data_IF_004943660874
#
_entry.id   IF_004943660874
#
_cell.length_a   1.000
_cell.length_b   1.000
_cell.length_c   1.000
_cell.angle_alpha   90.00
_cell.angle_beta   90.00
_cell.angle_gamma   90.00
#
_symmetry.space_group_name_H-M   'P 1'
#
loop_
_entity.id
_entity.type
_entity.pdbx_description
1 polymer ?
#
# COMPACT_ATOMS: atom_id res chain seq x y z
N UNK A 1 -25.78 17.38 12.30
CA UNK A 1 -26.39 16.83 10.78
C UNK A 1 -25.44 16.78 9.57
N UNK A 2 -25.61 14.96 9.31
CA UNK A 2 -26.93 14.44 9.44
C UNK A 2 -26.08 12.83 9.97
N UNK A 3 -26.95 12.17 10.74
CA UNK A 3 -26.75 10.57 10.83
C UNK A 3 -27.19 9.96 9.59
N UNK A 4 -26.65 8.36 9.26
CA UNK A 4 -27.14 7.51 8.12
C UNK A 4 -27.35 6.09 8.70
N UNK A 5 -28.18 5.86 9.66
CA UNK A 5 -28.73 4.51 10.44
C UNK A 5 -28.96 3.69 9.11
N UNK A 6 -28.60 2.33 9.37
CA UNK A 6 -29.26 1.27 8.36
C UNK A 6 -30.09 -0.12 9.28
N UNK A 7 -30.88 -0.50 9.30
CA UNK A 7 -31.91 -1.07 9.96
C UNK A 7 -31.66 -2.70 9.83
N UNK A 8 -32.00 -3.52 11.30
CA UNK A 8 -31.93 -4.90 11.79
C UNK A 8 -33.18 -5.22 11.34
N UNK A 9 -33.79 -6.72 10.79
CA UNK A 9 -34.93 -7.35 10.87
C UNK A 9 -35.56 -7.69 12.32
N UNK A 10 -36.78 -7.17 12.33
CA UNK A 10 -37.61 -7.88 13.56
C UNK A 10 -38.49 -9.36 13.13
N UNK A 11 -38.73 -9.89 13.73
CA UNK A 11 -39.78 -10.88 14.09
C UNK A 11 -39.20 -12.27 15.09
N UNK A 12 -39.52 -12.56 16.02
CA UNK A 12 -41.11 -13.01 16.20
C UNK A 12 -41.21 -13.46 17.54
N UNK A 13 -42.54 -12.79 18.46
CA UNK A 13 -42.96 -13.20 19.83
C UNK A 13 -43.22 -14.78 19.64
N UNK A 14 -43.01 -15.72 20.57
CA UNK A 14 -43.83 -16.74 20.96
C UNK A 14 -44.06 -16.40 22.60
N UNK A 15 -45.64 -16.32 23.13
CA UNK A 15 -45.54 -16.72 24.40
C UNK A 15 -46.04 -17.87 25.07
N UNK A 16 -45.67 -19.01 26.71
CA UNK A 16 -46.16 -19.82 26.79
C UNK A 16 -46.43 -19.55 28.33
N UNK A 17 -47.35 -19.83 28.50
CA UNK A 17 -47.97 -19.41 30.08
C UNK A 17 -47.42 -20.78 31.00
N UNK A 18 -47.21 -21.13 31.84
CA UNK A 18 -47.56 -22.07 33.14
C UNK A 18 -47.28 -21.97 34.43
N UNK A 19 -47.86 -21.48 35.01
CA UNK A 19 -48.32 -21.68 36.43
C UNK A 19 -47.68 -22.03 37.42
N UNK A 20 -47.80 -20.97 38.82
CA UNK A 20 -47.63 -20.71 39.93
C UNK A 20 -47.68 -22.34 41.22
N UNK A 21 -46.97 -22.33 41.21
CA UNK A 21 -47.24 -23.46 42.53
C UNK A 21 -46.06 -22.87 43.67
N UNK A 22 -46.82 -22.46 45.10
CA UNK A 22 -46.67 -22.11 46.15
C UNK A 22 -46.17 -23.00 47.13
N UNK A 23 -45.31 -22.81 47.77
CA UNK A 23 -45.43 -23.30 49.37
C UNK A 23 -44.38 -24.42 49.87
N UNK A 24 -44.19 -24.95 50.89
CA UNK A 24 -43.03 -23.97 52.17
C UNK A 24 -41.48 -24.06 52.46
N UNK A 25 -41.22 -22.96 53.23
CA UNK A 25 -40.25 -22.65 53.46
C UNK A 25 -39.30 -23.56 54.62
N UNK A 26 -38.26 -24.31 53.90
CA UNK A 26 -37.19 -25.15 54.69
C UNK A 26 -35.92 -23.81 55.20
N UNK A 27 -36.18 -23.70 56.33
CA UNK A 27 -34.98 -22.66 57.03
C UNK A 27 -33.37 -23.79 56.56
N UNK A 28 -32.95 -22.64 55.26
CA UNK A 28 -31.67 -23.15 55.27
C UNK A 28 -30.40 -21.98 56.54
N UNK A 29 -29.85 -23.33 57.12
CA UNK A 29 -28.64 -22.17 58.15
C UNK A 29 -27.68 -21.69 57.25
N UNK A 30 -27.12 -20.17 57.87
CA UNK A 30 -25.92 -19.83 57.07
C UNK A 30 -24.85 -20.58 56.70
N UNK A 31 -24.57 -20.58 55.37
CA UNK A 31 -23.75 -21.01 55.03
C UNK A 31 -22.41 -20.13 55.13
N UNK A 32 -21.23 -21.24 55.72
CA UNK A 32 -20.23 -19.35 55.88
C UNK A 32 -19.52 -19.23 54.28
N UNK A 33 -19.23 -17.83 54.30
CA UNK A 33 -18.47 -17.23 53.04
C UNK A 33 -17.87 -18.22 52.69
N UNK A 34 -18.51 -18.25 50.88
CA UNK A 34 -18.01 -18.68 50.07
C UNK A 34 -16.29 -18.39 50.02
N UNK A 35 -15.55 -18.95 50.12
CA UNK A 35 -13.70 -18.49 49.51
C UNK A 35 -14.26 -17.58 48.57
N UNK A 36 -13.14 -16.16 48.50
CA UNK A 36 -12.89 -15.44 47.39
C UNK A 36 -12.71 -16.33 46.20
N UNK A 37 -13.01 -15.95 45.37
CA UNK A 37 -12.73 -16.81 44.35
C UNK A 37 -11.45 -16.27 44.18
N UNK A 38 -10.18 -18.21 44.01
CA UNK A 38 -9.11 -17.54 43.77
C UNK A 38 -8.40 -16.47 42.68
N UNK A 39 -7.73 -15.94 42.72
CA UNK A 39 -7.42 -14.96 41.92
C UNK A 39 -7.15 -14.75 40.38
N UNK A 40 -8.37 -14.43 40.07
CA UNK A 40 -8.51 -14.87 38.38
C UNK A 40 -6.78 -15.06 37.71
N UNK A 41 -7.09 -16.22 37.31
CA UNK A 41 -5.13 -16.34 36.75
C UNK A 41 -5.70 -15.95 35.30
N UNK A 42 -5.36 -14.87 34.33
CA UNK A 42 -5.67 -14.34 33.44
C UNK A 42 -4.56 -15.26 32.36
N UNK A 43 -5.13 -16.32 31.19
CA UNK A 43 -4.55 -17.50 30.43
C UNK A 43 -3.59 -16.40 30.08
N UNK A 44 -2.24 -17.37 30.00
CA UNK A 44 -1.03 -16.74 29.24
C UNK A 44 -0.99 -15.70 28.03
N UNK A 45 -2.43 -15.52 26.97
CA UNK A 45 -2.54 -14.70 26.01
C UNK A 45 -2.90 -13.30 26.87
N UNK A 46 -4.12 -13.56 27.91
CA UNK A 46 -4.10 -11.86 28.89
C UNK A 46 -3.11 -11.59 29.36
N UNK A 47 -2.32 -12.45 30.20
CA UNK A 47 -0.92 -12.35 30.82
C UNK A 47 -0.01 -11.65 30.14
N UNK A 48 0.59 -11.45 28.50
CA UNK A 48 1.14 -11.35 27.84
C UNK A 48 0.45 -9.60 27.39
N UNK A 49 -1.03 -9.59 27.32
CA UNK A 49 -1.52 -8.37 26.83
C UNK A 49 -1.43 -7.59 28.19
N UNK A 50 -1.89 -8.22 29.47
CA UNK A 50 -1.63 -7.10 30.89
C UNK A 50 -0.06 -6.49 31.04
N UNK A 51 1.22 -7.43 30.34
CA UNK A 51 2.34 -6.50 30.37
C UNK A 51 2.76 -5.57 29.32
N UNK A 52 1.85 -5.91 28.00
CA UNK A 52 1.62 -4.86 26.77
C UNK A 52 1.37 -4.03 26.92
N UNK A 53 -0.05 -4.10 27.86
CA UNK A 53 -0.59 -2.67 28.31
C UNK A 53 -0.58 -1.67 29.25
N UNK A 54 0.15 -2.66 30.31
CA UNK A 54 1.13 -2.20 31.40
C UNK A 54 2.15 -1.29 30.91
N UNK A 55 2.84 -1.63 29.58
CA UNK A 55 4.48 -1.41 29.15
C UNK A 55 3.84 -0.25 28.25
N UNK A 56 3.12 0.20 27.56
CA UNK A 56 2.06 1.15 26.59
C UNK A 56 1.42 2.14 27.85
N UNK A 57 0.84 1.51 28.92
CA UNK A 57 0.68 2.98 29.64
C UNK A 57 1.35 3.42 30.45
N UNK A 58 2.63 2.77 30.68
CA UNK A 58 3.69 3.80 30.97
C UNK A 58 3.99 4.67 29.66
N UNK A 59 4.28 4.01 28.23
CA UNK A 59 4.70 5.15 27.38
C UNK A 59 4.05 6.21 27.18
N UNK A 60 2.64 6.28 27.80
CA UNK A 60 1.82 7.44 27.56
C UNK A 60 2.20 8.47 28.61
N UNK A 61 2.25 9.53 27.82
CA UNK A 61 3.04 10.49 28.55
C UNK A 61 1.54 11.81 29.10
N UNK A 62 0.85 12.20 27.97
CA UNK A 62 -0.54 12.30 28.41
C UNK A 62 -1.41 11.95 27.84
N UNK A 63 -2.53 12.08 29.10
CA UNK A 63 -4.39 11.40 29.27
C UNK A 63 -5.05 12.34 29.35
N UNK A 64 -5.22 13.15 28.53
CA UNK A 64 -6.24 14.35 29.56
C UNK A 64 -7.75 14.10 29.81
N UNK A 65 -8.32 12.96 29.15
CA UNK A 65 -9.00 12.74 29.67
C UNK A 65 -9.50 11.10 30.30
N UNK A 66 -8.62 11.15 31.15
CA UNK A 66 -8.42 9.89 31.72
C UNK A 66 -8.78 8.88 31.16
N UNK A 67 -8.59 8.53 30.05
CA UNK A 67 -9.18 7.19 28.99
C UNK A 67 -8.14 6.20 29.67
N UNK A 68 -7.33 6.17 30.24
CA UNK A 68 -6.20 4.75 30.58
C UNK A 68 -6.82 4.93 32.03
N UNK A 69 -7.31 5.24 32.81
CA UNK A 69 -7.72 5.41 34.16
C UNK A 69 -8.18 4.07 35.18
N UNK A 70 -8.73 3.09 34.25
CA UNK A 70 -9.16 1.73 34.39
C UNK A 70 -8.44 1.11 33.71
N UNK A 71 -6.74 1.02 33.32
CA UNK A 71 -5.53 0.41 33.09
C UNK A 71 -5.21 0.14 34.05
N UNK A 72 -5.89 -1.33 34.93
CA UNK A 72 -5.08 -1.47 35.89
C UNK A 72 -5.71 -2.82 37.00
N UNK A 73 -5.09 -3.48 37.31
CA UNK A 73 -5.36 -4.78 37.83
C UNK A 73 -5.57 -6.41 36.65
N UNK A 74 -5.64 -7.35 36.82
CA UNK A 74 -5.23 -8.81 35.78
C UNK A 74 -6.49 -8.56 35.00
N UNK A 75 -7.87 -8.20 35.09
CA UNK A 75 -8.77 -8.06 34.05
C UNK A 75 -8.48 -7.40 32.92
N UNK A 76 -7.45 -7.19 32.22
CA UNK A 76 -7.77 -6.51 30.84
C UNK A 76 -8.42 -6.56 30.17
N UNK A 77 -9.43 -7.13 29.64
CA UNK A 77 -10.72 -6.62 28.53
C UNK A 77 -11.92 -5.99 29.50
N UNK A 78 -11.72 -5.56 30.64
CA UNK A 78 -12.11 -4.59 31.12
C UNK A 78 -11.53 -3.11 30.96
N UNK A 79 -10.73 -2.70 30.21
CA UNK A 79 -9.84 -1.47 30.05
C UNK A 79 -10.64 -1.41 29.25
N UNK A 80 -10.63 0.27 29.17
CA UNK A 80 -11.26 0.92 28.38
C UNK A 80 -10.31 0.79 26.86
N UNK A 81 -11.10 1.17 26.19
CA UNK A 81 -10.21 1.00 24.14
C UNK A 81 -9.90 -0.38 23.70
N UNK A 82 -10.00 -1.66 25.06
CA UNK A 82 -9.72 -2.95 24.57
C UNK A 82 -10.44 -3.89 24.46
N UNK A 83 -10.82 -4.64 23.36
CA UNK A 83 -11.46 -5.52 23.19
C UNK A 83 -11.02 -7.45 22.61
N UNK A 84 -11.95 -7.63 23.58
CA UNK A 84 -11.49 -9.34 23.65
C UNK A 84 -12.32 -10.38 23.26
N UNK A 85 -12.13 -11.25 22.47
CA UNK A 85 -13.07 -12.42 21.59
C UNK A 85 -11.78 -13.74 22.21
N UNK A 86 -12.96 -14.61 21.63
CA UNK A 86 -12.43 -16.06 21.43
C UNK A 86 -11.22 -16.63 20.83
N UNK A 87 -10.47 -17.04 21.39
CA UNK A 87 -9.01 -17.01 20.65
C UNK A 87 -9.31 -18.10 19.20
N UNK A 88 -8.58 -17.66 18.11
CA UNK A 88 -8.79 -18.06 16.90
C UNK A 88 -8.67 -19.81 17.09
N UNK A 89 -7.61 -20.19 17.80
CA UNK A 89 -7.65 -21.85 17.82
C UNK A 89 -7.89 -22.13 18.99
N UNK A 90 -8.86 -21.89 20.01
CA UNK A 90 -9.28 -22.18 21.02
C UNK A 90 -10.60 -21.09 21.42
N UNK A 91 -11.99 -21.57 21.39
CA UNK A 91 -13.12 -20.71 21.85
C UNK A 91 -13.37 -20.43 22.93
N UNK A 92 -13.26 -21.38 24.04
CA UNK A 92 -13.11 -21.25 25.42
C UNK A 92 -11.66 -20.27 26.01
N UNK A 93 -10.82 -20.06 25.38
CA UNK A 93 -9.56 -19.18 25.67
C UNK A 93 -10.47 -17.83 25.15
N UNK A 94 -10.49 -16.65 26.14
CA UNK A 94 -10.55 -15.30 25.78
C UNK A 94 -8.91 -14.79 25.34
N UNK A 95 -8.87 -14.00 24.42
CA UNK A 95 -7.13 -13.15 24.03
C UNK A 95 -7.90 -12.04 23.52
N UNK A 96 -6.89 -10.48 23.68
CA UNK A 96 -6.98 -9.26 23.08
C UNK A 96 -7.19 -9.75 21.63
N UNK A 97 -8.39 -9.11 21.13
CA UNK A 97 -8.36 -9.28 19.32
C UNK A 97 -8.24 -7.84 18.89
N UNK A 98 -8.72 -6.52 19.72
CA UNK A 98 -9.17 -5.53 19.14
C UNK A 98 -8.39 -4.52 19.97
N UNK A 99 -7.79 -3.30 19.24
CA UNK A 99 -7.57 -1.89 20.08
C UNK A 99 -8.22 -0.24 19.42
N UNK A 100 -9.11 -0.07 20.20
CA UNK A 100 -9.58 1.09 19.74
C UNK A 100 -9.37 2.25 20.58
N UNK A 101 -8.63 3.23 20.41
CA UNK A 101 -8.92 4.55 21.09
C UNK A 101 -8.62 5.63 20.46
N UNK A 102 -9.47 5.87 18.89
CA UNK A 102 -9.96 6.52 18.19
C UNK A 102 -10.21 7.68 18.88
N UNK A 103 -10.29 9.45 18.63
CA UNK A 103 -10.33 10.34 19.13
C UNK A 103 -9.84 10.62 20.99
N UNK A 104 -9.27 9.67 21.58
CA UNK A 104 -8.61 9.64 22.56
C UNK A 104 -7.86 10.40 23.14
N UNK A 105 -7.08 11.52 22.38
CA UNK A 105 -6.45 12.64 22.78
C UNK A 105 -5.16 12.21 23.24
N UNK A 106 -4.87 10.64 23.64
CA UNK A 106 -3.51 10.20 24.17
C UNK A 106 -2.40 10.80 23.74
N UNK A 107 -1.05 11.06 24.54
CA UNK A 107 0.22 11.24 24.15
C UNK A 107 1.38 10.69 24.15
N UNK A 108 2.11 10.14 23.48
CA UNK A 108 3.08 9.26 23.99
C UNK A 108 3.56 8.30 23.20
N UNK A 109 4.35 6.84 22.94
CA UNK A 109 4.62 5.81 22.03
C UNK A 109 4.21 4.80 21.94
N UNK A 110 4.48 4.15 21.16
CA UNK A 110 4.58 2.49 21.00
C UNK A 110 5.51 2.30 21.36
N UNK A 111 5.44 1.01 22.31
CA UNK A 111 6.26 0.55 23.06
C UNK A 111 6.58 -0.91 22.38
N UNK A 112 7.66 -1.95 22.62
CA UNK A 112 8.34 -2.73 22.03
C UNK A 112 7.16 -4.10 22.48
N UNK A 113 6.93 -3.94 23.69
CA UNK A 113 6.33 -5.20 24.11
C UNK A 113 4.73 -4.99 23.64
N UNK A 114 4.38 -4.21 22.49
CA UNK A 114 3.00 -4.27 21.74
C UNK A 114 2.80 -5.64 20.78
N UNK A 115 3.90 -6.20 20.23
CA UNK A 115 4.63 -7.14 19.59
C UNK A 115 4.20 -8.61 20.32
N UNK A 116 3.67 -8.36 21.86
CA UNK A 116 3.42 -9.75 22.15
C UNK A 116 1.77 -9.50 22.26
N UNK A 117 0.73 -8.83 21.50
CA UNK A 117 -0.63 -9.02 21.55
C UNK A 117 -0.91 -9.88 20.12
N UNK A 118 -0.03 -11.32 19.53
CA UNK A 118 0.25 -11.99 18.51
C UNK A 118 -1.39 -12.16 18.28
N UNK A 119 -2.47 -12.12 18.91
CA UNK A 119 -4.05 -12.73 18.24
C UNK A 119 -4.85 -11.60 17.65
N UNK A 120 -4.05 -9.27 18.22
CA UNK A 120 -4.71 -8.86 17.49
C UNK A 120 -4.94 -8.77 16.09
N UNK A 121 -6.45 -8.39 15.74
CA UNK A 121 -6.81 -7.89 14.54
C UNK A 121 -7.14 -6.80 14.20
N UNK A 122 -7.64 -5.88 14.90
CA UNK A 122 -7.81 -4.49 15.03
C UNK A 122 -6.93 -3.59 15.91
N UNK A 123 -5.95 -2.75 15.13
CA UNK A 123 -5.43 -1.83 16.13
C UNK A 123 -5.73 0.07 15.26
N UNK A 124 -6.64 0.78 15.92
CA UNK A 124 -7.07 1.79 15.59
C UNK A 124 -7.14 2.71 16.85
N UNK A 125 -5.67 3.56 16.46
CA UNK A 125 -5.72 4.96 17.40
C UNK A 125 -5.78 6.71 16.51
N UNK A 126 -6.36 6.02 15.73
CA UNK A 126 -6.84 7.40 14.79
C UNK A 126 -6.89 8.74 16.33
N UNK A 127 -6.35 10.03 15.57
CA UNK A 127 -6.63 11.25 16.02
C UNK A 127 -5.88 10.83 17.68
N UNK A 128 -4.72 11.10 17.84
CA UNK A 128 -3.98 10.85 19.36
C UNK A 128 -2.85 11.45 18.78
N UNK A 129 -2.10 11.95 19.83
CA UNK A 129 -0.62 12.53 19.67
C UNK A 129 0.50 11.80 20.04
N UNK A 130 0.27 10.28 19.36
CA UNK A 130 1.41 9.14 19.11
C UNK A 130 2.64 9.70 18.58
N UNK A 131 3.45 9.74 18.94
CA UNK A 131 4.88 9.71 18.10
C UNK A 131 6.41 9.10 18.32
N UNK A 132 7.07 9.17 17.54
CA UNK A 132 8.12 8.08 17.26
C UNK A 132 8.17 7.19 15.79
N UNK A 133 8.41 6.13 16.16
CA UNK A 133 8.35 5.25 14.88
C UNK A 133 7.46 4.12 15.57
N UNK A 134 6.92 3.37 14.33
CA UNK A 134 6.20 1.80 14.82
C UNK A 134 7.10 0.84 14.90
N UNK A 135 7.03 0.16 16.23
CA UNK A 135 7.98 -0.60 16.63
C UNK A 135 8.40 -1.91 15.74
N UNK A 136 9.39 -2.50 15.71
CA UNK A 136 9.69 -3.71 14.71
C UNK A 136 9.12 -4.64 15.08
N UNK A 137 8.99 -4.82 16.50
CA UNK A 137 8.05 -5.86 16.83
C UNK A 137 6.70 -6.04 16.94
N UNK A 138 6.33 -5.23 15.49
CA UNK A 138 4.50 -5.30 15.43
C UNK A 138 5.12 -6.34 13.99
N UNK A 139 5.97 -7.06 13.20
CA UNK A 139 6.25 -8.05 12.60
C UNK A 139 5.41 -9.27 13.31
N UNK A 140 5.42 -9.09 14.84
CA UNK A 140 4.66 -10.75 15.41
C UNK A 140 3.21 -10.64 15.14
N UNK A 141 2.64 -9.55 15.11
CA UNK A 141 0.94 -9.20 15.38
C UNK A 141 0.36 -9.78 13.87
N UNK A 142 1.15 -11.10 13.58
CA UNK A 142 0.30 -11.93 12.23
C UNK A 142 -1.00 -12.06 11.99
N UNK A 143 -1.89 -11.81 13.09
CA UNK A 143 -3.27 -11.88 12.80
C UNK A 143 -3.89 -10.52 12.37
N UNK A 144 -3.09 -9.38 11.80
CA UNK A 144 -3.56 -8.02 12.32
C UNK A 144 -4.21 -7.95 11.13
N UNK A 145 -5.74 -7.79 10.95
CA UNK A 145 -6.20 -7.46 9.85
C UNK A 145 -6.36 -6.06 9.32
N UNK A 146 -6.44 -5.06 10.17
CA UNK A 146 -6.75 -3.65 10.20
C UNK A 146 -6.18 -2.73 10.81
N UNK A 147 -4.99 -1.92 10.68
CA UNK A 147 -3.96 -0.90 11.20
C UNK A 147 -4.86 0.33 10.65
N UNK A 148 -5.20 1.01 11.60
CA UNK A 148 -4.94 2.79 11.89
C UNK A 148 -4.49 3.77 12.45
N UNK A 149 -3.50 4.04 12.35
CA UNK A 149 -2.35 5.11 12.91
C UNK A 149 -2.86 6.42 12.19
N UNK A 150 -3.95 7.07 12.00
CA UNK A 150 -4.29 8.10 11.02
C UNK A 150 -4.12 9.57 12.28
N UNK A 151 -4.05 10.54 11.56
CA UNK A 151 -3.83 11.69 12.52
C UNK A 151 -3.31 11.44 13.80
N UNK A 152 -1.67 11.35 13.69
CA UNK A 152 -0.84 11.03 14.78
C UNK A 152 0.03 11.97 14.50
N UNK A 153 1.40 11.95 15.70
CA UNK A 153 2.69 12.47 15.57
C UNK A 153 3.91 11.45 14.89
N UNK A 154 3.67 9.80 14.13
CA UNK A 154 4.85 9.37 14.02
C UNK A 154 5.67 10.23 12.63
N UNK A 155 6.84 9.51 12.64
CA UNK A 155 8.14 9.85 11.69
C UNK A 155 9.08 8.86 11.50
N UNK A 156 9.76 8.91 10.86
CA UNK A 156 10.86 8.11 10.13
C UNK A 156 10.06 7.77 8.92
N UNK A 157 11.00 6.96 8.46
CA UNK A 157 10.65 6.10 7.20
C UNK A 157 9.22 5.41 7.14
N UNK A 158 9.14 4.64 6.22
CA UNK A 158 7.97 3.47 6.03
C UNK A 158 7.92 2.26 6.87
N UNK A 159 7.56 1.84 7.61
CA UNK A 159 7.35 0.85 8.59
C UNK A 159 7.35 -0.13 8.38
N UNK A 160 9.05 -0.64 8.29
CA UNK A 160 9.09 -2.16 7.48
C UNK A 160 8.52 -3.28 7.80
N UNK A 161 8.32 -3.39 9.52
CA UNK A 161 7.31 -4.37 10.15
C UNK A 161 6.02 -4.58 9.25
N UNK A 162 5.57 -3.50 8.65
CA UNK A 162 4.07 -3.80 8.29
C UNK A 162 3.86 -4.89 7.13
N UNK A 163 5.14 -4.92 6.28
CA UNK A 163 5.39 -5.43 5.51
C UNK A 163 5.46 -6.76 5.22
N UNK A 164 5.50 -7.52 6.79
CA UNK A 164 5.69 -9.02 6.63
C UNK A 164 4.30 -9.50 7.53
N UNK A 165 3.36 -9.11 7.60
CA UNK A 165 1.18 -8.90 7.87
C UNK A 165 0.70 -9.52 6.91
N UNK A 166 1.14 -10.96 6.96
CA UNK A 166 0.17 -11.49 5.69
C UNK A 166 -1.32 -11.54 5.62
N UNK A 167 -1.90 -11.12 6.90
CA UNK A 167 -3.10 -11.27 7.08
C UNK A 167 -3.78 -9.63 7.18
N UNK A 168 -3.31 -8.61 6.72
CA UNK A 168 -3.44 -7.20 7.13
C UNK A 168 -4.71 -6.98 5.34
N UNK A 169 -5.60 -6.37 5.51
CA UNK A 169 -6.21 -5.97 4.60
C UNK A 169 -6.34 -4.29 4.20
N UNK A 170 -6.35 -3.48 5.59
CA UNK A 170 -6.33 -2.25 5.93
C UNK A 170 -5.51 -1.54 6.41
N UNK A 171 -4.81 -0.83 5.84
CA UNK A 171 -3.88 0.43 5.93
C UNK A 171 -3.81 2.20 6.33
N UNK A 172 -3.74 2.27 7.33
CA UNK A 172 -4.35 3.75 7.31
C UNK A 172 -3.09 4.49 8.19
N UNK A 173 -2.50 5.33 7.14
CA UNK A 173 -1.39 5.73 7.83
C UNK A 173 -1.30 7.54 7.70
N UNK A 174 -2.66 7.95 7.40
CA UNK A 174 -2.31 9.28 6.56
C UNK A 174 -2.35 10.27 8.11
N UNK A 175 -1.84 11.12 7.59
CA UNK A 175 -2.11 12.40 9.06
C UNK A 175 -0.58 12.37 9.48
N UNK A 176 0.58 12.31 9.00
CA UNK A 176 1.34 11.73 9.82
C UNK A 176 2.67 12.56 9.44
N UNK A 177 4.20 12.59 9.40
CA UNK A 177 5.12 12.72 9.25
C UNK A 177 6.48 11.77 8.73
N UNK A 178 5.81 10.58 8.40
CA UNK A 178 6.19 9.73 7.23
C UNK A 178 7.32 10.24 6.42
N UNK A 179 8.64 10.09 6.39
CA UNK A 179 9.25 10.45 4.97
C UNK A 179 10.09 9.26 4.39
N UNK A 180 10.76 9.32 3.22
CA UNK A 180 11.22 8.91 2.57
C UNK A 180 10.40 7.86 1.37
N UNK A 181 10.68 6.37 1.07
CA UNK A 181 10.06 5.84 0.15
C UNK A 181 9.51 5.31 0.48
N UNK A 182 8.10 5.11 -0.62
CA UNK A 182 7.30 3.86 -0.29
C UNK A 182 7.97 2.31 -0.54
N UNK A 183 8.37 1.32 0.02
CA UNK A 183 8.88 0.12 -0.38
C UNK A 183 7.83 -0.50 -1.76
N UNK A 184 8.21 -0.88 -2.47
CA UNK A 184 7.77 -2.12 -3.75
C UNK A 184 6.99 -3.21 -2.69
N UNK A 185 7.68 -4.18 -1.86
CA UNK A 185 7.04 -4.98 -1.78
C UNK A 185 5.48 -4.25 -1.11
N UNK A 186 5.36 -3.20 -0.36
CA UNK A 186 4.01 -2.78 -0.23
C UNK A 186 2.99 -3.22 -0.95
N UNK A 187 3.41 -2.98 -2.23
CA UNK A 187 2.19 -2.92 -3.62
C UNK A 187 2.19 -4.70 -3.88
N UNK A 188 2.45 -5.77 -3.20
CA UNK A 188 2.87 -7.04 -3.28
C UNK A 188 1.60 -7.61 -2.17
N UNK A 189 1.70 -7.23 -1.74
CA UNK A 189 1.11 -7.51 -0.06
C UNK A 189 -0.81 -6.99 -0.90
N UNK A 190 -1.52 -8.02 0.03
CA UNK A 190 -3.00 -8.08 -0.15
C UNK A 190 -4.02 -7.38 0.32
N UNK A 191 -3.48 -5.78 0.46
CA UNK A 191 -4.29 -5.11 1.38
C UNK A 191 -5.65 -4.70 -0.08
N UNK A 192 -6.80 -4.15 0.73
CA UNK A 192 -8.16 -3.79 0.00
C UNK A 192 -8.16 -2.61 -0.01
N UNK A 193 -7.66 -2.11 0.97
CA UNK A 193 -7.20 -0.33 1.14
C UNK A 193 -6.15 0.49 1.48
N UNK A 194 -5.47 1.36 1.13
CA UNK A 194 -4.14 1.84 1.27
C UNK A 194 -4.49 3.81 1.71
N UNK A 195 -3.79 4.13 2.35
CA UNK A 195 -4.36 5.22 2.56
C UNK A 195 -2.74 5.85 3.64
N UNK A 196 -2.01 6.83 2.52
CA UNK A 196 -0.93 7.46 2.97
C UNK A 196 -0.82 8.89 3.07
N UNK A 197 -1.54 9.72 2.34
CA UNK A 197 -1.79 10.77 2.12
C UNK A 197 -1.72 11.73 3.13
N UNK A 198 -1.25 12.83 3.48
CA UNK A 198 -0.63 13.81 4.35
C UNK A 198 0.12 13.42 5.05
N UNK A 199 1.62 13.12 4.34
CA UNK A 199 2.61 12.88 5.05
C UNK A 199 3.89 13.51 4.32
N UNK A 200 5.19 13.26 4.40
CA UNK A 200 6.39 13.77 4.06
C UNK A 200 7.13 12.97 2.79
N UNK A 201 6.28 11.56 2.44
CA UNK A 201 7.06 10.81 1.60
C UNK A 201 7.84 11.32 0.19
N UNK A 202 8.62 10.86 -0.25
CA UNK A 202 9.47 11.18 -1.18
C UNK A 202 9.31 9.72 -1.89
N UNK A 203 8.91 9.47 -3.36
CA UNK A 203 8.88 7.98 -3.91
C UNK A 203 9.03 8.56 -5.24
N UNK A 204 9.12 7.45 -6.16
CA UNK A 204 8.38 7.40 -7.67
C UNK A 204 7.47 6.20 -7.51
N UNK A 205 6.55 6.86 -8.02
CA UNK A 205 5.28 5.42 -8.18
C UNK A 205 6.06 3.86 -8.93
N UNK A 206 6.18 2.48 -7.96
CA UNK A 206 6.95 1.38 -8.70
C UNK A 206 6.45 1.01 -9.55
N UNK A 207 6.90 0.63 -10.78
CA UNK A 207 6.29 -0.73 -11.81
C UNK A 207 5.24 -1.87 -11.26
N UNK A 208 5.56 -2.30 -10.24
CA UNK A 208 4.42 -2.86 -9.48
C UNK A 208 3.36 -2.54 -9.08
N UNK A 209 3.09 -1.43 -8.81
CA UNK A 209 1.81 -1.19 -8.27
C UNK A 209 0.85 -1.46 -8.77
N UNK A 210 0.90 -1.98 -9.85
CA UNK A 210 0.23 -2.81 -10.63
C UNK A 210 -0.31 -4.38 -9.94
N UNK A 211 0.41 -4.71 -9.21
CA UNK A 211 0.07 -6.17 -8.33
C UNK A 211 -0.78 -6.18 -7.49
N UNK A 212 -0.57 -5.01 -7.15
CA UNK A 212 -1.39 -4.59 -5.28
C UNK A 212 -3.53 -4.80 -5.95
N UNK A 213 -3.61 -5.67 -5.36
CA UNK A 213 -5.90 -5.56 -5.11
C UNK A 213 -6.27 -4.69 -4.95
N UNK A 214 -5.69 -3.51 -4.24
CA UNK A 214 -6.10 -2.55 -3.39
C UNK A 214 -7.65 -2.07 -4.33
N UNK A 215 -8.66 -1.60 -3.85
CA UNK A 215 -10.01 -0.71 -4.36
C UNK A 215 -9.84 0.72 -4.19
N UNK A 216 -9.00 0.79 -2.84
CA UNK A 216 -9.40 2.53 -2.68
C UNK A 216 -7.52 2.75 -2.34
N UNK A 217 -6.85 3.47 -3.04
CA UNK A 217 -5.73 4.10 -3.29
C UNK A 217 -5.53 5.96 -2.90
N UNK A 218 -5.20 6.39 -1.75
CA UNK A 218 -5.15 8.00 -1.57
C UNK A 218 -3.41 8.06 -1.40
N UNK A 219 -3.04 8.98 -2.01
CA UNK A 219 -1.55 9.56 -2.26
C UNK A 219 -1.72 11.20 -2.13
N UNK A 220 -2.82 11.48 -1.93
CA UNK A 220 -2.92 12.82 -2.27
C UNK A 220 -1.79 13.83 -1.14
N UNK A 221 -0.99 14.58 -1.26
CA UNK A 221 -0.10 15.38 -0.62
C UNK A 221 0.66 15.05 -0.14
N UNK A 222 2.17 14.63 -0.54
CA UNK A 222 2.65 14.12 -0.36
C UNK A 222 3.89 14.16 -1.77
N UNK A 223 5.00 14.02 -1.68
CA UNK A 223 5.86 14.68 -2.92
C UNK A 223 6.42 13.26 -4.16
N UNK A 224 5.94 13.08 -4.77
CA UNK A 224 5.74 12.14 -5.84
C UNK A 224 6.91 12.46 -7.00
N UNK A 225 7.79 11.79 -7.44
CA UNK A 225 8.62 11.75 -8.04
C UNK A 225 8.37 11.11 -9.44
N UNK A 226 8.55 11.72 -11.06
CA UNK A 226 7.89 11.27 -12.04
C UNK A 226 6.33 11.29 -12.48
N UNK A 227 5.99 9.60 -12.82
CA UNK A 227 4.82 9.74 -13.43
C UNK A 227 3.71 8.50 -13.43
N UNK A 228 2.62 8.29 -13.72
CA UNK A 228 1.74 6.99 -13.57
C UNK A 228 2.58 6.07 -14.39
N UNK A 229 3.25 5.31 -13.65
CA UNK A 229 3.77 3.63 -14.64
C UNK A 229 2.23 3.27 -15.32
N UNK A 230 2.72 2.50 -16.74
CA UNK A 230 1.40 1.73 -17.62
C UNK A 230 1.12 0.49 -16.22
N UNK A 231 1.60 0.14 -15.53
CA UNK A 231 1.72 -1.04 -15.19
C UNK A 231 0.42 -0.80 -14.00
N UNK A 232 -0.28 0.45 -13.49
CA UNK A 232 -1.18 1.02 -13.05
C UNK A 232 -2.77 0.03 -13.57
N UNK A 233 -2.73 0.11 -14.73
CA UNK A 233 -3.71 -0.56 -15.55
C UNK A 233 -3.86 -2.24 -15.31
N UNK A 234 -2.72 -2.88 -14.83
CA UNK A 234 -3.44 -3.90 -14.00
C UNK A 234 -4.00 -4.29 -13.03
N UNK A 235 -4.57 -3.14 -12.01
CA UNK A 235 -5.62 -2.89 -11.25
C UNK A 235 -7.01 -3.18 -11.48
N UNK A 236 -7.23 -3.01 -12.99
CA UNK A 236 -8.31 -2.99 -13.72
C UNK A 236 -9.76 -3.44 -13.02
N UNK A 237 -9.47 -4.67 -12.68
CA UNK A 237 -10.55 -5.85 -11.42
C UNK A 237 -10.81 -5.42 -9.96
N UNK A 238 -9.87 -4.59 -9.72
CA UNK A 238 -9.89 -4.12 -8.28
C UNK A 238 -10.36 -2.82 -8.07
N UNK A 239 -8.96 -1.90 -8.81
CA UNK A 239 -8.87 -0.06 -8.16
C UNK A 239 -10.39 0.09 -8.63
N UNK A 240 -11.39 0.81 -7.80
CA UNK A 240 -12.50 1.67 -7.34
C UNK A 240 -12.27 2.57 -7.56
N UNK A 241 -10.90 3.27 -6.58
CA UNK A 241 -10.97 4.81 -6.17
C UNK A 241 -9.18 5.37 -6.26
N UNK A 242 -8.72 6.19 -6.92
CA UNK A 242 -7.17 6.49 -6.91
C UNK A 242 -7.46 8.04 -6.51
N UNK A 243 -6.87 8.72 -5.56
CA UNK A 243 -6.80 10.06 -5.54
C UNK A 243 -5.26 10.30 -5.23
N UNK A 244 -4.68 10.95 -5.73
CA UNK A 244 -3.31 11.76 -6.39
C UNK A 244 -3.35 13.10 -6.02
N UNK A 245 -3.98 14.06 -5.34
CA UNK A 245 -4.18 15.40 -5.12
C UNK A 245 -2.40 15.73 -4.79
N UNK A 246 -2.36 17.07 -5.10
CA UNK A 246 -1.35 17.61 -4.69
C UNK A 246 -0.30 16.95 -4.66
N UNK A 247 0.72 16.62 -5.31
CA UNK A 247 1.93 15.61 -5.04
C UNK A 247 2.96 15.51 -6.39
N UNK A 248 2.87 16.79 -6.64
CA UNK A 248 3.98 17.15 -7.77
C UNK A 248 4.23 15.59 -8.95
N UNK A 249 3.23 15.09 -9.48
CA UNK A 249 3.68 14.20 -10.43
C UNK A 249 3.32 14.76 -11.64
N UNK A 250 4.23 14.12 -12.69
CA UNK A 250 4.17 14.55 -13.91
C UNK A 250 4.67 13.97 -14.90
N UNK A 251 4.54 14.63 -16.12
CA UNK A 251 4.61 13.40 -17.48
C UNK A 251 2.89 13.09 -17.87
N UNK A 252 2.84 12.72 -19.14
CA UNK A 252 1.25 12.13 -19.54
C UNK A 252 0.78 11.45 -18.48
N UNK A 253 -0.21 11.32 -18.68
CA UNK A 253 -1.34 10.00 -18.65
C UNK A 253 -1.05 8.94 -19.54
N UNK A 254 -0.50 7.54 -19.23
CA UNK A 254 -0.62 6.45 -19.63
C UNK A 254 -1.85 6.20 -20.60
N UNK A 255 -2.46 6.06 -21.88
CA UNK A 255 -3.28 5.63 -22.45
C UNK A 255 -3.61 4.17 -21.68
N UNK A 256 -2.74 3.10 -21.54
CA UNK A 256 -3.03 2.04 -20.28
C UNK A 256 -3.96 2.51 -19.44
N UNK A 257 -4.49 3.80 -19.10
CA UNK A 257 -5.14 4.05 -17.75
C UNK A 257 -6.80 3.28 -17.86
N UNK A 258 -7.41 4.00 -19.43
CA UNK A 258 -8.43 3.62 -19.57
C UNK A 258 -8.93 2.22 -19.64
N UNK A 259 -8.02 1.26 -19.47
CA UNK A 259 -8.60 -0.09 -19.22
C UNK A 259 -9.20 -0.70 -17.56
N UNK A 260 -8.96 0.71 -16.88
CA UNK A 260 -9.52 0.73 -15.45
C UNK A 260 -10.99 0.75 -15.58
N UNK A 261 -11.63 -0.19 -16.20
CA UNK A 261 -12.90 0.10 -16.04
C UNK A 261 -13.96 -0.32 -14.80
N UNK A 262 -13.42 -0.47 -13.72
CA UNK A 262 -14.35 -0.77 -12.52
C UNK A 262 -13.86 0.67 -11.48
N UNK A 263 -13.33 1.92 -12.21
CA UNK A 263 -12.78 3.39 -11.32
C UNK A 263 -14.05 4.02 -11.62
N UNK A 264 -14.31 4.48 -10.13
CA UNK A 264 -14.98 5.49 -9.79
C UNK A 264 -14.48 6.59 -9.97
N UNK A 265 -13.75 7.11 -9.04
CA UNK A 265 -13.29 8.06 -8.91
C UNK A 265 -11.59 8.36 -9.21
N UNK A 266 -11.38 9.18 -10.07
CA UNK A 266 -10.20 9.39 -10.80
C UNK A 266 -9.70 10.80 -9.68
N UNK A 267 -9.17 11.37 -9.20
CA UNK A 267 -8.53 12.49 -8.94
C UNK A 267 -7.00 12.68 -8.84
N UNK A 268 -6.28 13.43 -9.63
CA UNK A 268 -4.94 13.78 -9.67
C UNK A 268 -5.04 14.95 -10.11
N UNK A 269 -6.01 16.07 -9.22
CA UNK A 269 -5.35 17.77 -9.55
C UNK A 269 -4.33 18.45 -8.52
N UNK A 270 -4.01 19.32 -9.24
CA UNK A 270 -2.99 19.61 -8.21
C UNK A 270 -1.84 19.31 -8.61
N UNK A 271 -1.00 18.68 -9.63
CA UNK A 271 0.06 18.24 -10.39
C UNK A 271 0.34 19.17 -11.42
N UNK A 272 1.91 18.74 -11.98
CA UNK A 272 2.92 18.53 -12.94
C UNK A 272 2.28 18.01 -14.23
N UNK A 273 1.24 17.33 -14.28
CA UNK A 273 0.89 16.63 -15.53
C UNK A 273 0.74 17.09 -16.93
N UNK A 274 1.30 17.02 -17.95
CA UNK A 274 1.20 17.46 -18.99
C UNK A 274 0.97 16.21 -20.15
N UNK A 275 0.25 17.28 -21.47
CA UNK A 275 -0.16 16.36 -22.65
C UNK A 275 -1.81 16.45 -22.92
N UNK A 276 -2.12 15.43 -23.92
CA UNK A 276 -3.70 15.35 -23.87
C UNK A 276 -4.69 14.33 -22.85
N UNK A 277 -5.28 14.40 -22.55
CA UNK A 277 -6.19 13.89 -21.86
C UNK A 277 -6.42 12.15 -22.92
N UNK A 278 -5.75 10.95 -22.59
CA UNK A 278 -6.17 9.47 -23.61
C UNK A 278 -7.64 9.05 -23.81
N UNK A 279 -7.73 9.34 -25.40
CA UNK A 279 -8.98 9.24 -25.75
C UNK A 279 -9.82 7.32 -25.37
N UNK A 280 -8.46 6.59 -24.56
CA UNK A 280 -8.81 5.41 -24.16
C UNK A 280 -9.66 5.91 -22.90
N UNK A 281 -9.43 6.34 -22.26
CA UNK A 281 -10.51 6.81 -20.73
C UNK A 281 -11.76 6.90 -21.65
N UNK A 282 -12.10 6.69 -22.30
CA UNK A 282 -13.73 6.14 -22.63
C UNK A 282 -13.97 4.90 -21.85
N UNK A 283 -12.89 4.09 -21.91
CA UNK A 283 -13.18 2.43 -21.70
C UNK A 283 -13.42 2.24 -20.04
N UNK A 284 -13.18 3.82 -19.01
CA UNK A 284 -13.68 3.82 -17.88
C UNK A 284 -15.21 4.09 -17.13
N UNK A 285 -15.97 2.45 -17.61
CA UNK A 285 -17.80 3.02 -18.29
C UNK A 285 -18.19 3.21 -16.43
N UNK A 286 -17.60 2.67 -15.01
CA UNK A 286 -18.03 2.91 -14.17
C UNK A 286 -17.53 4.29 -13.78
N UNK A 287 -16.41 5.21 -14.36
CA UNK A 287 -15.88 6.82 -14.00
C UNK A 287 -16.88 7.74 -12.93
N UNK A 288 -17.18 8.24 -12.24
CA UNK A 288 -18.40 9.04 -11.59
C UNK A 288 -17.96 10.11 -11.21
N UNK A 289 -16.17 10.50 -11.07
CA UNK A 289 -15.51 11.58 -10.49
C UNK A 289 -14.49 11.75 -11.41
N UNK A 290 -14.49 12.76 -11.87
CA UNK A 290 -13.01 12.86 -12.63
C UNK A 290 -12.62 14.58 -11.91
N UNK A 291 -11.44 14.62 -11.76
CA UNK A 291 -10.90 15.59 -11.20
C UNK A 291 -9.32 15.46 -11.98
N UNK A 292 -9.29 16.64 -12.98
CA UNK A 292 -7.75 16.71 -13.56
C UNK A 292 -7.43 18.15 -13.42
N UNK A 293 -7.96 18.98 -12.56
CA UNK A 293 -7.89 20.41 -12.39
C UNK A 293 -6.28 20.76 -11.72
N UNK A 294 -6.08 22.27 -12.04
CA UNK A 294 -4.56 22.34 -11.76
C UNK A 294 -3.48 21.61 -11.97
N UNK A 295 -2.90 21.39 -13.34
CA UNK A 295 -2.18 20.69 -14.47
C UNK A 295 -1.96 21.45 -15.52
N UNK A 296 -1.25 21.31 -16.33
CA UNK A 296 -0.95 21.92 -17.28
C UNK A 296 -1.17 20.65 -18.52
N UNK A 297 -2.39 19.91 -18.11
CA UNK A 297 -3.11 19.24 -19.64
C UNK A 297 -3.12 20.15 -20.73
N UNK A 298 -3.19 19.55 -22.30
CA UNK A 298 -3.05 20.43 -23.14
C UNK A 298 -4.36 19.44 -24.16
N UNK A 299 -4.34 20.19 -25.28
CA UNK A 299 -5.19 19.37 -26.37
C UNK A 299 -6.58 19.93 -26.49
N UNK A 300 -7.62 18.67 -27.21
CA UNK A 300 -8.68 18.52 -27.00
C UNK A 300 -8.76 17.32 -26.21
N UNK A 301 -10.52 17.94 -25.12
CA UNK A 301 -11.05 17.01 -24.53
C UNK A 301 -11.74 16.04 -25.04
N UNK A 302 -11.35 14.55 -25.17
CA UNK A 302 -11.92 13.68 -26.06
C UNK A 302 -13.55 13.77 -25.39
N UNK A 303 -14.43 13.97 -26.81
CA UNK A 303 -15.66 13.44 -26.60
C UNK A 303 -16.51 12.29 -26.03
N UNK A 304 -15.50 11.14 -26.07
CA UNK A 304 -15.63 9.83 -25.45
C UNK A 304 -16.12 9.76 -23.60
N UNK A 305 -14.97 10.99 -23.51
CA UNK A 305 -15.06 10.64 -22.01
C UNK A 305 -16.02 11.71 -21.16
N UNK A 306 -16.43 12.90 -21.52
CA UNK A 306 -17.47 13.25 -21.63
C UNK A 306 -19.22 12.44 -21.81
N UNK A 307 -18.86 11.68 -22.55
CA UNK A 307 -19.86 10.52 -23.13
C UNK A 307 -20.20 8.97 -21.78
N UNK A 308 -18.97 9.35 -21.16
CA UNK A 308 -19.18 7.78 -20.07
C UNK A 308 -20.54 8.12 -19.18
N UNK A 309 -21.20 6.95 -19.12
CA UNK A 309 -22.67 6.80 -19.01
C UNK A 309 -22.59 6.96 -17.26
N UNK A 310 -21.54 7.07 -16.51
CA UNK A 310 -21.88 6.66 -15.11
C UNK A 310 -21.05 8.45 -14.73
N UNK A 311 -20.26 9.21 -15.58
CA UNK A 311 -19.59 10.50 -15.13
C UNK A 311 -20.75 11.53 -14.83
N UNK A 312 -20.46 12.36 -13.48
CA UNK A 312 -21.78 12.97 -13.26
C UNK A 312 -20.84 14.54 -12.40
N UNK A 313 -19.64 14.51 -12.40
CA UNK A 313 -18.80 15.67 -12.05
C UNK A 313 -17.52 15.12 -12.92
N UNK A 314 -17.07 16.14 -13.71
CA UNK A 314 -15.86 16.34 -14.24
C UNK A 314 -15.37 17.68 -14.08
N UNK A 315 -14.61 17.70 -13.60
CA UNK A 315 -13.44 19.10 -13.43
C UNK A 315 -12.23 19.12 -14.36
N UNK A 316 -11.55 19.98 -15.09
CA UNK A 316 -11.14 20.32 -15.94
C UNK A 316 -10.28 21.26 -15.90
N UNK A 317 -10.45 22.54 -14.96
CA UNK A 317 -10.50 24.06 -14.55
C UNK A 317 -8.96 24.13 -14.48
N UNK A 318 -8.30 25.30 -14.71
CA UNK A 318 -6.54 25.27 -14.32
C UNK A 318 -5.78 24.56 -15.28
N UNK A 319 -5.47 24.62 -16.42
CA UNK A 319 -5.39 23.66 -17.32
C UNK A 319 -4.99 24.05 -19.00
N UNK A 320 -4.65 23.77 -19.72
CA UNK A 320 -4.57 24.49 -21.32
C UNK A 320 -5.06 23.46 -22.49
N UNK A 321 -6.53 23.53 -22.31
CA UNK A 321 -7.48 22.86 -23.60
C UNK A 321 -7.59 23.54 -23.83
N UNK A 322 -7.69 23.58 -25.33
CA UNK A 322 -7.93 24.67 -26.36
C UNK A 322 -9.43 24.08 -27.35
N UNK A 323 -9.57 22.93 -27.10
CA UNK A 323 -11.18 22.26 -27.42
C UNK A 323 -12.16 22.02 -26.39
N UNK A 324 -13.21 22.11 -26.11
CA UNK A 324 -14.31 21.65 -25.20
C UNK A 324 -15.48 21.23 -26.45
N UNK A 325 -15.91 19.63 -26.42
CA UNK A 325 -16.93 19.15 -27.10
C UNK A 325 -18.25 19.77 -26.26
N UNK A 326 -19.61 19.75 -27.28
CA UNK A 326 -20.39 20.06 -27.13
C UNK A 326 -21.06 18.98 -25.66
N UNK A 327 -20.88 17.86 -25.87
CA UNK A 327 -21.41 16.82 -24.89
C UNK A 327 -20.95 17.33 -23.55
N UNK A 328 -19.85 17.94 -23.40
CA UNK A 328 -19.41 18.04 -22.08
C UNK A 328 -20.09 19.17 -21.53
N UNK A 329 -21.14 19.88 -22.24
CA UNK A 329 -22.12 20.87 -21.50
C UNK A 329 -23.36 20.70 -20.65
N UNK A 330 -23.53 18.79 -20.70
CA UNK A 330 -24.43 18.33 -20.58
C UNK A 330 -24.65 17.38 -19.29
N UNK A 331 -22.92 17.39 -19.05
CA UNK A 331 -22.79 17.19 -17.26
C UNK A 331 -23.03 18.29 -16.26
N UNK A 332 -23.57 17.24 -15.16
CA UNK A 332 -24.07 17.86 -14.49
C UNK A 332 -23.36 19.01 -13.26
N UNK A 333 -22.10 18.75 -13.27
CA UNK A 333 -21.34 19.53 -12.69
C UNK A 333 -19.82 19.30 -13.71
N UNK A 334 -19.26 20.67 -14.10
CA UNK A 334 -18.62 20.81 -15.09
C UNK A 334 -17.24 21.84 -14.54
N UNK A 335 -16.28 22.23 -14.15
CA UNK A 335 -15.28 23.14 -13.83
C UNK A 335 -14.17 23.52 -15.09
N UNK A 336 -14.52 24.30 -15.88
CA UNK A 336 -13.68 24.53 -17.47
C UNK A 336 -12.88 26.01 -17.13
N UNK A 337 -13.09 26.49 -16.46
CA UNK A 337 -12.24 28.02 -16.10
C UNK A 337 -10.65 27.93 -16.11
N UNK A 338 -10.13 28.91 -16.56
CA UNK A 338 -8.30 28.80 -16.52
C UNK A 338 -8.07 28.12 -17.58
N UNK A 339 -8.61 27.85 -19.03
CA UNK A 339 -8.04 27.10 -19.95
C UNK A 339 -8.01 27.76 -21.04
N UNK A 340 -7.55 27.53 -22.02
CA UNK A 340 -7.51 27.89 -23.24
C UNK A 340 -8.40 27.53 -24.64
N UNK A 341 -10.22 27.81 -24.20
CA UNK A 341 -10.94 27.96 -24.42
C UNK A 341 -11.33 29.19 -25.41
N UNK A 342 -11.69 29.00 -26.66
CA UNK A 342 -11.95 30.39 -27.03
C UNK A 342 -13.48 31.32 -26.83
N UNK A 343 -14.44 30.28 -26.58
CA UNK A 343 -15.75 30.91 -26.53
C UNK A 343 -16.35 30.37 -25.07
N UNK A 344 -15.69 30.37 -24.25
CA UNK A 344 -15.96 30.07 -22.73
C UNK A 344 -15.66 31.18 -21.73
N UNK A 345 -16.00 31.59 -21.04
CA UNK A 345 -16.11 32.79 -19.51
C UNK A 345 -14.70 32.07 -18.98
N UNK A 346 -14.44 33.03 -18.43
CA UNK A 346 -13.30 33.09 -17.18
C UNK A 346 -11.87 32.62 -17.66
N UNK A 347 -11.61 32.35 -19.01
CA UNK A 347 -10.53 31.57 -19.38
C UNK A 347 -8.57 32.31 -19.24
N UNK A 348 -8.17 31.30 -19.60
CA UNK A 348 -6.88 32.39 -19.12
C UNK A 348 -6.42 33.09 -20.64
N UNK A 349 -5.38 34.33 -20.14
CA UNK A 349 -4.93 35.46 -21.55
C UNK A 349 -4.78 34.62 -22.61
N UNK A 350 -5.17 35.04 -23.86
CA UNK A 350 -4.72 34.67 -25.29
C UNK A 350 -3.14 34.50 -25.29
N UNK A 351 -2.19 35.67 -24.49
CA UNK A 351 -0.73 35.45 -24.79
C UNK A 351 -0.10 34.18 -23.79
N UNK A 352 -1.01 34.08 -22.58
CA UNK A 352 -0.82 32.91 -21.58
C UNK A 352 -0.85 31.66 -22.56
N UNK A 353 -1.51 31.28 -23.60
CA UNK A 353 -2.06 29.87 -23.96
C UNK A 353 -1.31 30.21 -24.92
N UNK A 354 -0.93 31.33 -26.14
CA UNK A 354 0.26 31.48 -26.79
C UNK A 354 1.32 30.74 -26.64
N UNK A 355 1.93 31.57 -25.37
CA UNK A 355 3.36 31.19 -25.04
C UNK A 355 2.81 29.61 -24.12
N UNK A 356 2.40 28.93 -23.97
CA UNK A 356 2.38 27.29 -23.46
C UNK A 356 2.12 26.88 -25.08
N UNK A 357 1.48 26.80 -25.86
CA UNK A 357 1.34 26.04 -26.90
C UNK A 357 2.62 26.66 -28.54
N UNK A 358 3.72 27.67 -27.71
CA UNK A 358 4.93 27.99 -28.71
C UNK A 358 5.74 26.67 -28.36
N UNK A 359 5.88 25.40 -27.37
CA UNK A 359 6.08 24.56 -27.33
C UNK A 359 5.52 23.03 -27.20
N UNK A 360 6.08 22.20 -27.98
CA UNK A 360 5.41 20.96 -28.20
C UNK A 360 5.79 19.96 -27.23
N UNK A 361 4.43 19.49 -26.24
CA UNK A 361 4.67 18.19 -25.13
C UNK A 361 5.14 16.87 -25.88
N UNK A 362 5.98 16.23 -25.67
CA UNK A 362 7.06 15.01 -26.20
C UNK A 362 6.63 14.08 -24.86
N UNK A 363 5.20 13.60 -25.13
CA UNK A 363 5.53 11.89 -23.87
C UNK A 363 5.85 11.18 -24.24
N UNK A 364 7.17 10.76 -24.84
CA UNK A 364 7.43 9.61 -25.40
C UNK A 364 9.03 9.89 -24.21
N UNK A 365 9.47 10.95 -23.93
CA UNK A 365 10.34 11.21 -23.12
C UNK A 365 10.42 11.03 -21.59
N UNK A 366 9.17 10.99 -21.38
CA UNK A 366 8.69 9.99 -19.75
C UNK A 366 8.55 8.89 -20.15
N UNK A 367 9.87 8.02 -18.95
CA UNK A 367 10.35 6.75 -18.92
C UNK A 367 9.34 5.85 -18.37
N UNK A 368 7.86 6.18 -18.14
CA UNK A 368 6.88 5.74 -17.93
C UNK A 368 5.89 4.56 -18.69
N UNK A 369 6.11 4.58 -20.04
CA UNK A 369 5.78 3.64 -20.92
C UNK A 369 6.57 2.39 -21.00
N UNK A 370 6.11 1.38 -20.75
CA UNK A 370 6.17 0.21 -20.96
C UNK A 370 7.03 -0.04 -22.15
N UNK A 371 8.89 -0.04 -22.56
CA UNK A 371 9.52 0.21 -23.46
C UNK A 371 8.84 -1.27 -24.26
N UNK A 372 8.66 -1.24 -25.00
CA UNK A 372 8.83 -2.89 -26.01
C UNK A 372 9.73 -3.78 -26.03
N UNK A 373 10.02 -5.01 -26.07
CA UNK A 373 10.88 -5.85 -25.30
C UNK A 373 11.90 -5.78 -26.92
N UNK A 374 13.13 -5.58 -26.90
CA UNK A 374 14.64 -5.02 -27.62
C UNK A 374 13.78 -6.27 -29.26
N UNK A 375 12.94 -5.97 -30.36
CA UNK A 375 13.28 -6.98 -31.52
C UNK A 375 14.36 -8.17 -31.06
N UNK A 376 13.95 -10.06 -31.44
CA UNK A 376 15.36 -10.57 -31.22
C UNK A 376 16.22 -10.20 -32.43
N UNK A 377 17.28 -10.28 -31.23
CA UNK A 377 18.70 -9.88 -32.64
C UNK A 377 18.75 -10.90 -33.89
N UNK A 378 19.10 -10.27 -34.98
CA UNK A 378 18.84 -10.93 -35.91
C UNK A 378 20.10 -12.47 -36.40
N UNK A 379 19.55 -13.27 -36.95
CA UNK A 379 19.83 -14.58 -36.70
C UNK A 379 21.47 -14.33 -37.38
N UNK A 380 22.32 -15.11 -36.83
CA UNK A 380 23.59 -15.53 -36.84
C UNK A 380 24.01 -15.47 -38.34
N UNK A 381 24.74 -14.40 -38.64
CA UNK A 381 25.29 -14.71 -40.45
C UNK A 381 25.29 -16.28 -40.60
N UNK A 382 25.18 -16.83 -41.89
CA UNK A 382 25.35 -18.19 -42.43
C UNK A 382 27.10 -18.52 -41.99
N UNK A 383 27.48 -19.55 -41.30
CA UNK A 383 28.56 -19.73 -41.41
C UNK A 383 29.65 -19.82 -42.85
N UNK A 384 30.98 -18.87 -42.92
CA UNK A 384 31.30 -18.93 -44.13
C UNK A 384 31.97 -20.27 -44.73
N UNK A 385 31.55 -19.80 -46.00
CA UNK A 385 31.96 -21.56 -46.54
C UNK A 385 33.44 -22.05 -46.33
N UNK A 386 33.44 -23.22 -46.03
CA UNK A 386 34.65 -24.00 -45.92
C UNK A 386 35.65 -23.71 -46.43
N UNK A 387 36.94 -23.57 -46.03
CA UNK A 387 38.02 -23.17 -46.83
C UNK A 387 38.64 -24.09 -47.51
N UNK A 388 39.10 -23.32 -48.82
CA UNK A 388 39.36 -24.15 -49.96
C UNK A 388 40.45 -25.23 -49.26
N UNK A 389 40.62 -26.97 -50.12
CA UNK A 389 41.26 -27.57 -49.45
C UNK A 389 43.08 -26.72 -49.69
N UNK A 390 43.94 -27.46 -48.83
CA UNK A 390 45.21 -26.96 -48.69
C UNK A 390 46.12 -27.60 -49.67
N UNK A 391 47.21 -26.85 -50.13
CA UNK A 391 47.79 -27.19 -51.52
C UNK A 391 48.67 -28.52 -50.77
N UNK A 392 48.68 -29.53 -52.05
CA UNK A 392 48.83 -31.04 -51.69
C UNK A 392 50.73 -31.09 -51.24
N UNK A 393 51.52 -31.62 -50.12
CA UNK A 393 52.57 -31.28 -49.68
C UNK A 393 53.72 -31.63 -50.79
N UNK A 394 54.52 -31.03 -50.70
CA UNK A 394 56.37 -31.31 -51.13
C UNK A 394 56.75 -32.47 -50.82
N UNK A 395 57.10 -33.40 -51.79
CA UNK A 395 57.61 -34.79 -51.47
C UNK A 395 58.73 -34.82 -50.68
N UNK A 396 58.97 -35.98 -49.96
CA UNK A 396 59.35 -36.04 -48.94
C UNK A 396 61.07 -35.91 -48.92
N UNK A 397 61.67 -35.53 -47.68
CA UNK A 397 63.33 -34.99 -47.92
C UNK A 397 63.92 -36.65 -47.76
N UNK A 398 65.01 -37.19 -48.36
CA UNK A 398 65.92 -38.05 -48.00
C UNK A 398 65.96 -38.65 -47.06
N UNK A 399 66.26 -39.37 -46.33
CA UNK A 399 66.43 -40.50 -44.54
C UNK A 399 67.68 -39.93 -44.06
N UNK A 400 67.85 -39.52 -42.79
CA UNK A 400 69.51 -39.18 -42.21
C UNK A 400 70.11 -40.36 -41.62
N UNK A 401 71.00 -40.25 -41.62
CA UNK A 401 72.04 -41.92 -41.14
C UNK A 401 71.69 -42.00 -39.53
N UNK A 402 71.77 -43.41 -39.36
CA UNK A 402 71.36 -43.47 -38.07
C UNK A 402 72.29 -42.75 -36.72
N UNK A 403 71.86 -42.62 -35.54
CA UNK A 403 72.41 -42.29 -34.04
C UNK A 403 73.10 -43.56 -33.31
N UNK A 404 74.14 -43.01 -33.02
CA UNK A 404 75.30 -43.52 -31.98
C UNK A 404 74.70 -43.65 -30.76
N UNK A 405 75.14 -45.06 -29.59
CA UNK A 405 74.11 -45.25 -28.62
C UNK A 405 74.54 -44.10 -27.65
N UNK A 406 73.16 -44.41 -25.99
CA UNK A 406 73.57 -43.09 -25.13
C UNK A 406 74.23 -43.60 -24.31
N UNK A 407 74.57 -42.78 -23.37
CA UNK A 407 76.04 -42.98 -21.67
C UNK A 407 74.61 -43.34 -21.16
N UNK A 408 75.06 -44.00 -19.62
CA UNK A 408 74.56 -44.62 -18.51
C UNK A 408 73.85 -43.76 -17.79
N UNK A 409 73.00 -44.35 -16.71
CA UNK A 409 72.28 -42.45 -16.06
C UNK A 409 73.08 -42.55 -14.37
N UNK A 410 73.22 -41.38 -14.02
CA UNK A 410 73.69 -41.26 -12.52
C UNK A 410 72.94 -41.76 -11.90
N UNK A 411 73.58 -42.04 -10.01
CA UNK A 411 73.00 -42.67 -9.39
C UNK A 411 71.99 -41.99 -8.26
N UNK A 412 71.07 -42.82 -7.46
CA UNK A 412 69.87 -41.82 -6.57
C UNK A 412 70.34 -41.82 -5.14
N UNK A 413 69.65 -40.49 -4.76
CA UNK A 413 69.42 -39.48 -3.51
C UNK A 413 69.76 -40.17 -2.36
N UNK A 414 70.44 -39.55 -1.08
CA UNK A 414 70.28 -40.15 0.44
C UNK A 414 69.23 -39.76 0.93
N UNK A 415 69.18 -40.89 2.26
CA UNK A 415 67.88 -40.76 2.79
C UNK A 415 67.83 -40.25 4.37
N UNK A 416 66.85 -39.48 4.49
CA UNK A 416 66.95 -38.45 6.11
C UNK A 416 67.19 -39.36 7.55
N UNK A 417 67.59 -38.39 7.97
CA UNK A 417 68.14 -38.03 9.67
C UNK A 417 66.69 -37.97 10.68
N UNK A 418 66.46 -39.11 11.00
CA UNK A 418 65.73 -38.69 12.57
C UNK A 418 66.26 -39.54 14.24
N UNK A 419 66.65 -38.43 15.22
CA UNK A 419 67.23 -38.42 16.30
C UNK A 419 66.52 -39.34 17.16
N UNK A 420 67.35 -40.40 17.68
CA UNK A 420 67.52 -40.65 19.09
C UNK A 420 66.22 -40.67 20.95
N UNK A 421 66.44 -41.68 21.32
CA UNK A 421 67.84 -41.49 22.54
C UNK A 421 68.17 -42.32 22.64
#
# INVERSE_FOLDING_TARGET
MKTSNFPLPKSLLLISILALLSNPSYQATPRPPSPPPPPFLPNPRLLKAYTALQAWKHAITADPNNFTADWYGPNVCNYSGIFCAPAPDDPYILTVAGIDLNHANLSGTLPDDLGLLTDLALFHINSNRFCGTVPESFQCLTRLFELDLSNNGFSGEFPSAILSLAALKFLDIRFNKFHGDLPSPLFDMKLDALFVNNNDFKFSLPENIGNSPVSVLVFANNNINGCLPSSLSNMNNTLNEIIITNSGLNGCLPPEIGSLSNLAVFDVSDNNLVGPLPETMAGMKKLEQLNVAHNQLSGEIPASICSLPKLQNFTYSYNFFCSEPSVCLKLQASDDQKNCLPERPLQRSPEECKAFYSYSVDCGVFSCTRRPPPPPPPPPPPPPPPPPPPPPPPPPPPPPPPPPPPPPPPPPPPPPYYQYP
#
